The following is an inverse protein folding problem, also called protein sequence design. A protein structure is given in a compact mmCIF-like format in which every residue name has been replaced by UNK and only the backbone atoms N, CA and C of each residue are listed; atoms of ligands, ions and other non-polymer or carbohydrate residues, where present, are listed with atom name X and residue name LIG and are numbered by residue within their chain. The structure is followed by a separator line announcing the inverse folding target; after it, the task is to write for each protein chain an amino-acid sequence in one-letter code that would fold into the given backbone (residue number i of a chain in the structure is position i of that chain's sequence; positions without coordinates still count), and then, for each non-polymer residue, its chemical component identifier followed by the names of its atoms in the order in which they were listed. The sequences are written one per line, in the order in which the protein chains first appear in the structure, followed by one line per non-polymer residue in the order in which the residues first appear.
data_IF_818162916785
#
_entry.id   IF_818162916785
#
_cell.length_a   1.000
_cell.length_b   1.000
_cell.length_c   1.000
_cell.angle_alpha   90.00
_cell.angle_beta   90.00
_cell.angle_gamma   90.00
#
_symmetry.space_group_name_H-M   'P 1'
#
loop_
_entity.id
_entity.type
_entity.pdbx_description
1 polymer ?
#
# COMPACT_ATOMS: atom_id res chain seq x y z
N UNK A 1 7.36 -0.43 -18.25
CA UNK A 1 7.34 1.10 -17.97
C UNK A 1 8.06 1.80 -17.06
N UNK A 2 8.68 2.35 -16.75
CA UNK A 2 9.53 2.52 -15.63
C UNK A 2 9.67 4.26 -15.47
N UNK A 3 9.11 4.20 -13.88
CA UNK A 3 8.97 5.85 -13.70
C UNK A 3 9.76 5.99 -13.09
N UNK A 4 11.16 6.89 -12.68
CA UNK A 4 11.96 6.62 -11.06
C UNK A 4 12.26 8.55 -10.93
N UNK A 5 12.97 8.86 -10.13
CA UNK A 5 13.41 9.91 -9.30
C UNK A 5 12.65 11.07 -9.35
N UNK A 6 11.00 10.95 -8.63
CA UNK A 6 9.79 11.68 -8.47
C UNK A 6 9.89 11.94 -7.27
N UNK A 7 10.07 13.33 -7.29
CA UNK A 7 10.42 14.30 -6.16
C UNK A 7 9.15 15.57 -6.67
N UNK A 8 8.15 15.82 -5.55
CA UNK A 8 6.97 16.45 -5.54
C UNK A 8 6.81 16.91 -4.14
N UNK A 9 6.02 18.29 -4.36
CA UNK A 9 5.53 19.01 -2.65
C UNK A 9 4.63 19.37 -2.75
N UNK A 10 4.06 19.20 -1.38
CA UNK A 10 2.65 19.87 -1.75
C UNK A 10 1.17 19.64 -3.01
N UNK A 11 1.35 18.52 -2.90
CA UNK A 11 0.63 17.80 -4.35
C UNK A 11 -1.05 16.96 -3.82
N UNK A 12 -1.62 16.77 -5.00
CA UNK A 12 -2.64 16.47 -4.76
C UNK A 12 -2.07 14.34 -4.92
N UNK A 13 -1.84 14.05 -5.91
CA UNK A 13 -0.71 13.47 -6.11
C UNK A 13 0.33 13.09 -6.35
N UNK A 14 1.23 12.20 -6.35
CA UNK A 14 2.69 12.17 -6.25
C UNK A 14 2.97 11.30 -7.82
N UNK A 15 1.94 10.48 -7.61
CA UNK A 15 1.60 9.54 -8.91
C UNK A 15 -0.06 9.16 -8.97
N UNK A 16 -0.35 8.77 -9.52
CA UNK A 16 -2.15 8.87 -10.14
C UNK A 16 -2.52 7.87 -11.13
N UNK A 17 -2.45 7.01 -11.13
CA UNK A 17 -3.37 6.21 -12.37
C UNK A 17 -4.58 5.65 -11.68
N UNK A 18 -5.47 5.57 -12.18
CA UNK A 18 -6.74 5.44 -12.64
C UNK A 18 -7.58 5.05 -13.67
N UNK A 19 -7.30 4.28 -14.46
CA UNK A 19 -8.21 3.74 -15.78
C UNK A 19 -8.93 2.95 -15.62
N UNK A 20 -10.38 3.10 -16.37
CA UNK A 20 -11.58 2.26 -16.02
C UNK A 20 -11.60 0.81 -16.34
N UNK A 21 -10.62 0.45 -17.71
CA UNK A 21 -11.00 -0.73 -18.63
C UNK A 21 -9.73 -1.13 -19.28
N UNK A 22 -8.75 -0.61 -18.81
CA UNK A 22 -7.73 -1.10 -19.79
C UNK A 22 -6.55 -1.25 -18.82
N UNK A 23 -6.21 -2.30 -18.08
CA UNK A 23 -4.72 -2.68 -17.42
C UNK A 23 -3.87 -2.49 -18.43
N UNK A 24 -2.77 -1.66 -17.46
CA UNK A 24 -1.39 -1.98 -17.80
C UNK A 24 -0.40 -3.08 -17.28
N UNK A 25 0.64 -3.05 -17.94
CA UNK A 25 1.14 -4.40 -17.30
C UNK A 25 3.16 -3.77 -17.25
N UNK A 26 3.78 -4.04 -16.25
CA UNK A 26 5.15 -4.46 -16.42
C UNK A 26 5.97 -2.61 -15.86
N UNK A 27 4.88 -2.19 -14.87
CA UNK A 27 5.39 -1.24 -14.50
C UNK A 27 6.49 -1.02 -13.37
N UNK A 28 7.23 -0.61 -13.35
CA UNK A 28 8.34 0.02 -12.48
C UNK A 28 8.28 1.59 -11.55
N UNK A 29 8.05 1.46 -10.53
CA UNK A 29 7.94 2.86 -10.36
C UNK A 29 9.26 2.92 -8.86
N UNK A 30 10.00 3.76 -8.57
CA UNK A 30 11.31 3.88 -7.98
C UNK A 30 11.68 4.99 -7.27
N UNK A 31 12.17 5.27 -6.00
CA UNK A 31 12.63 6.30 -5.35
C UNK A 31 11.52 7.79 -5.44
N UNK A 32 10.73 7.49 -4.91
CA UNK A 32 9.64 8.76 -4.74
C UNK A 32 9.54 9.39 -3.53
N UNK A 33 9.57 10.66 -3.44
CA UNK A 33 9.67 11.59 -2.67
C UNK A 33 8.66 12.00 -2.45
N UNK A 34 7.57 11.77 -1.85
CA UNK A 34 6.47 12.91 -2.30
C UNK A 34 6.33 13.62 -0.31
N UNK A 35 6.21 14.58 -0.25
CA UNK A 35 6.44 15.78 0.96
C UNK A 35 5.19 16.60 0.89
N UNK A 36 4.10 16.77 1.82
CA UNK A 36 2.49 17.42 1.82
C UNK A 36 1.92 17.21 1.02
N UNK A 37 1.81 16.02 0.55
CA UNK A 37 1.02 16.04 -0.43
C UNK A 37 -0.48 15.19 -0.07
N UNK A 38 -1.79 15.62 -0.74
CA UNK A 38 -2.97 14.56 0.17
C UNK A 38 -2.83 13.51 -0.39
N UNK A 39 -2.60 12.69 -1.10
CA UNK A 39 -1.91 11.34 -1.31
C UNK A 39 -0.35 11.04 -1.54
N UNK A 40 0.26 10.22 -1.73
CA UNK A 40 1.37 9.91 -2.06
C UNK A 40 1.21 8.85 -3.15
N UNK A 41 -0.03 7.81 -3.60
CA UNK A 41 0.09 7.11 -4.99
C UNK A 41 -1.25 7.19 -4.88
N UNK A 42 -1.89 6.74 -5.90
CA UNK A 42 -3.25 6.09 -6.38
C UNK A 42 -3.06 5.45 -7.50
N UNK A 43 -3.03 3.74 -7.38
CA UNK A 43 -2.89 3.29 -8.66
C UNK A 43 -3.47 1.95 -8.84
N UNK A 44 -4.31 2.22 -10.33
CA UNK A 44 -5.49 0.86 -10.27
C UNK A 44 -5.38 0.23 -11.86
N UNK A 45 -5.63 -0.60 -12.00
CA UNK A 45 -5.89 -2.66 -12.91
C UNK A 45 -4.42 -1.88 -13.39
N UNK A 46 -3.19 -2.91 -12.46
CA UNK A 46 -2.18 -2.97 -13.07
C UNK A 46 -1.31 -4.41 -12.90
N UNK A 47 -1.12 -5.05 -13.69
CA UNK A 47 -0.14 -6.18 -13.83
C UNK A 47 1.46 -5.98 -13.64
N UNK A 48 1.73 -6.90 -12.77
CA UNK A 48 3.34 -6.90 -12.74
C UNK A 48 3.59 -5.71 -12.15
N UNK A 49 3.14 -5.02 -10.74
CA UNK A 49 3.57 -3.87 -10.55
C UNK A 49 4.80 -4.10 -9.29
N UNK A 50 5.84 -3.13 -9.86
CA UNK A 50 7.30 -3.39 -8.65
C UNK A 50 7.16 -1.73 -8.20
N UNK A 51 7.58 -1.67 -6.92
CA UNK A 51 7.29 0.06 -6.52
C UNK A 51 8.32 -0.63 -5.44
N UNK A 52 9.29 0.94 -5.43
CA UNK A 52 10.24 0.63 -3.75
C UNK A 52 10.79 1.75 -3.88
N UNK A 53 11.66 1.73 -2.80
CA UNK A 53 12.15 3.12 -1.99
C UNK A 53 11.08 4.32 -2.35
N UNK A 54 10.18 4.56 -1.19
CA UNK A 54 8.94 5.53 -1.30
C UNK A 54 9.41 6.20 -0.25
N UNK A 55 9.37 7.50 -0.22
CA UNK A 55 9.46 8.26 1.24
C UNK A 55 8.15 9.48 0.86
N UNK A 56 7.25 9.15 2.21
CA UNK A 56 6.00 9.86 2.47
C UNK A 56 5.85 10.63 3.59
N UNK A 57 5.93 12.20 3.45
CA UNK A 57 5.79 13.07 4.37
C UNK A 57 5.20 13.95 4.07
N UNK A 58 4.69 14.23 5.60
CA UNK A 58 3.66 15.43 6.04
C UNK A 58 1.90 15.27 5.17
N UNK A 59 1.88 14.56 5.27
CA UNK A 59 0.59 13.94 3.85
C UNK A 59 -0.59 14.76 4.71
N UNK A 60 -1.44 15.63 4.28
CA UNK A 60 -2.54 16.03 4.57
C UNK A 60 -4.07 15.89 4.52
N UNK A 61 -4.02 14.84 3.72
CA UNK A 61 -5.21 14.11 3.15
C UNK A 61 -5.92 13.29 4.36
N UNK A 62 -7.12 12.73 3.89
CA UNK A 62 -8.11 11.94 5.10
C UNK A 62 -8.18 10.32 4.11
N UNK A 63 -7.21 10.04 2.42
CA UNK A 63 -7.04 9.21 2.05
C UNK A 63 -5.81 7.68 2.56
N UNK A 64 -5.49 7.30 1.74
CA UNK A 64 -4.43 5.92 1.89
C UNK A 64 -3.33 6.83 1.67
N UNK A 65 -1.82 7.05 1.85
CA UNK A 65 -0.62 6.79 1.22
C UNK A 65 -0.47 6.53 0.00
N UNK A 66 -0.89 5.87 0.13
CA UNK A 66 -0.55 4.42 -1.19
C UNK A 66 -1.66 3.86 -1.38
N UNK A 67 -2.59 4.03 -2.40
CA UNK A 67 -3.43 2.89 -2.80
C UNK A 67 -3.79 2.22 -3.80
N UNK A 68 -3.55 1.32 -4.16
CA UNK A 68 -3.17 0.04 -5.05
C UNK A 68 -4.43 -1.11 -5.20
N UNK A 69 -5.51 -0.96 -6.28
CA UNK A 69 -6.39 -1.79 -6.50
C UNK A 69 -6.20 -1.86 -7.61
N UNK A 70 -6.86 -3.49 -7.11
CA UNK A 70 -7.01 -4.59 -8.86
C UNK A 70 -4.97 -4.58 -9.26
N UNK A 71 -4.08 -4.82 -8.69
CA UNK A 71 -2.73 -4.22 -9.20
C UNK A 71 -2.28 -5.73 -8.58
N UNK A 72 -2.30 -7.17 -9.80
CA UNK A 72 -1.44 -8.07 -9.56
C UNK A 72 -0.42 -8.22 -10.02
N UNK A 73 -0.06 -9.62 -9.11
CA UNK A 73 1.68 -9.32 -8.83
C UNK A 73 2.45 -8.45 -8.60
N UNK A 74 2.10 -7.70 -7.51
CA UNK A 74 2.55 -6.82 -6.95
C UNK A 74 3.59 -6.53 -5.85
N UNK A 75 4.88 -5.98 -6.56
CA UNK A 75 5.65 -5.68 -5.46
C UNK A 75 5.53 -4.72 -4.67
N UNK A 76 5.75 -4.21 -3.48
CA UNK A 76 6.13 -2.85 -2.76
C UNK A 76 7.01 -3.35 -1.79
N UNK A 77 7.97 -2.42 -1.84
CA UNK A 77 9.39 -2.64 -0.61
C UNK A 77 9.62 -1.11 -0.91
N UNK A 78 10.50 -0.99 0.49
CA UNK A 78 11.27 -0.02 0.99
C UNK A 78 10.24 1.72 1.31
N UNK A 79 9.10 1.25 1.66
CA UNK A 79 8.38 2.52 1.81
C UNK A 79 8.30 3.18 3.31
N UNK A 80 8.79 4.23 3.34
CA UNK A 80 8.30 5.28 4.73
C UNK A 80 7.93 6.46 4.39
N UNK A 81 6.77 6.41 5.85
CA UNK A 81 6.30 6.98 6.12
C UNK A 81 6.25 7.97 7.12
N UNK A 82 5.91 9.33 7.16
CA UNK A 82 5.78 10.00 8.29
C UNK A 82 5.25 11.52 8.55
N UNK A 83 5.21 11.60 9.57
CA UNK A 83 4.70 13.25 10.04
C UNK A 83 3.13 13.03 9.38
N UNK A 84 2.04 12.22 9.22
CA UNK A 84 0.89 12.25 8.75
C UNK A 84 -0.08 12.83 9.70
N UNK A 85 -1.11 13.30 8.82
CA UNK A 85 -2.16 14.17 9.90
C UNK A 85 -3.56 13.06 9.56
N UNK A 86 -3.42 11.79 8.87
CA UNK A 86 -4.42 11.53 8.50
C UNK A 86 -5.20 9.76 9.38
N UNK A 87 -6.44 9.53 9.26
CA UNK A 87 -6.42 8.65 10.04
C UNK A 87 -7.42 7.27 9.45
N UNK A 88 -6.49 6.85 8.38
CA UNK A 88 -6.58 5.58 7.47
C UNK A 88 -5.57 5.02 7.70
N UNK A 89 -4.68 4.22 6.48
CA UNK A 89 -3.68 3.19 6.48
C UNK A 89 -3.01 3.94 5.31
N UNK A 90 -1.77 3.44 5.69
CA UNK A 90 -0.63 3.86 4.77
C UNK A 90 -0.34 3.43 3.63
N UNK A 91 -0.35 2.22 3.56
CA UNK A 91 -0.58 1.04 2.66
C UNK A 91 -2.19 0.56 2.52
N UNK A 92 -2.90 0.83 1.23
CA UNK A 92 -4.13 0.35 1.28
C UNK A 92 -3.86 -0.15 -0.22
N UNK A 93 -4.41 -1.98 -0.03
CA UNK A 93 -4.29 -2.86 -0.93
C UNK A 93 -5.46 -3.68 -1.46
N UNK A 94 -6.17 -3.64 -2.54
CA UNK A 94 -7.50 -3.91 -2.66
C UNK A 94 -7.60 -5.02 -4.25
N UNK A 95 -8.43 -6.04 -3.58
CA UNK A 95 -8.11 -6.99 -4.39
C UNK A 95 -6.98 -7.10 -5.76
N UNK A 96 -5.84 -7.68 -5.36
CA UNK A 96 -4.65 -8.03 -6.00
C UNK A 96 -4.22 -9.00 -5.73
N UNK A 97 -4.03 -9.83 -7.06
CA UNK A 97 -3.36 -11.13 -6.40
C UNK A 97 -1.82 -11.41 -6.24
N UNK A 98 -1.45 -12.20 -6.14
CA UNK A 98 0.08 -12.26 -5.52
C UNK A 98 1.23 -10.83 -5.02
N UNK A 99 0.51 -10.71 -4.08
CA UNK A 99 1.00 -9.41 -3.52
C UNK A 99 1.84 -9.53 -2.58
N UNK A 100 3.17 -8.87 -2.46
CA UNK A 100 4.16 -9.13 -1.49
C UNK A 100 4.70 -7.78 -1.04
N UNK A 101 4.61 -7.23 -0.07
CA UNK A 101 4.59 -6.21 0.46
C UNK A 101 5.79 -6.42 1.57
N UNK A 102 7.03 -5.06 1.98
CA UNK A 102 7.82 -5.50 2.70
C UNK A 102 8.92 -4.73 3.06
N UNK A 103 9.49 -4.25 4.25
CA UNK A 103 10.19 -3.35 4.41
C UNK A 103 9.19 -2.41 4.57
N UNK A 104 8.09 -2.31 4.70
CA UNK A 104 7.10 -0.97 5.21
C UNK A 104 7.49 -0.17 6.83
N UNK A 105 7.86 1.08 6.29
CA UNK A 105 8.06 1.51 8.23
C UNK A 105 7.36 3.20 8.47
N UNK A 106 7.00 2.50 9.22
CA UNK A 106 5.86 3.85 9.95
C UNK A 106 6.93 4.38 10.97
N UNK A 107 7.19 5.92 10.71
CA UNK A 107 7.83 6.94 11.67
C UNK A 107 7.27 7.00 13.49
N UNK A 108 7.89 6.94 13.90
CA UNK A 108 7.00 7.43 15.68
C UNK A 108 6.30 8.61 15.27
N UNK A 109 5.12 8.54 16.13
CA UNK A 109 4.66 10.23 15.72
C UNK A 109 3.54 9.93 14.86
N UNK A 110 3.64 9.33 14.03
CA UNK A 110 2.29 9.20 12.52
C UNK A 110 1.48 8.89 13.15
N UNK A 111 0.02 9.35 12.62
CA UNK A 111 -1.59 9.28 12.97
C UNK A 111 -1.88 8.07 12.36
N UNK A 112 -1.56 7.53 11.29
CA UNK A 112 -2.15 6.26 10.90
C UNK A 112 -3.10 5.55 11.21
N UNK A 113 -4.01 5.47 11.14
CA UNK A 113 -5.20 4.11 11.96
C UNK A 113 -4.25 2.58 12.19
N UNK A 114 -4.25 2.48 10.35
CA UNK A 114 -3.17 1.35 10.15
C UNK A 114 -2.33 1.21 9.39
N UNK A 115 -1.08 1.04 9.70
CA UNK A 115 -0.01 0.73 8.60
C UNK A 115 -0.39 -0.58 7.42
N UNK A 116 -0.26 -0.82 7.14
CA UNK A 116 -1.16 -1.87 6.24
C UNK A 116 -2.42 -2.28 6.02
N UNK A 117 -3.42 -2.02 4.83
CA UNK A 117 -4.48 -2.89 4.78
C UNK A 117 -4.55 -4.07 3.54
N UNK A 118 -5.04 -4.78 3.80
CA UNK A 118 -5.56 -5.68 2.64
C UNK A 118 -6.61 -6.12 2.68
N UNK A 119 -7.50 -6.13 1.59
CA UNK A 119 -9.00 -6.19 1.53
C UNK A 119 -9.19 -6.53 0.54
N UNK A 120 -9.71 -8.19 0.55
CA UNK A 120 -10.81 -8.86 -0.59
C UNK A 120 -12.19 -8.73 -0.06
N UNK A 121 -12.63 -8.28 -1.91
CA UNK A 121 -14.11 -7.64 -2.11
C UNK A 121 -14.66 -8.56 -3.33
N UNK A 122 -14.09 -8.65 -3.90
CA UNK A 122 -14.64 -9.51 -4.93
C UNK A 122 -14.41 -10.82 -4.76
N UNK A 123 -15.84 -11.92 -5.76
CA UNK A 123 -15.55 -12.87 -5.98
C UNK A 123 -14.17 -14.04 -6.55
N UNK A 124 -13.58 -13.40 -6.55
CA UNK A 124 -12.01 -13.21 -7.17
C UNK A 124 -10.67 -14.11 -5.94
N UNK A 125 -10.24 -14.76 -6.21
CA UNK A 125 -9.13 -15.71 -4.96
C UNK A 125 -7.83 -14.46 -5.04
N UNK A 126 -7.65 -13.99 -3.75
CA UNK A 126 -6.28 -13.51 -3.32
C UNK A 126 -5.28 -14.95 -3.05
N UNK A 127 -4.72 -15.50 -4.58
CA UNK A 127 -4.11 -16.60 -4.47
C UNK A 127 -2.75 -16.59 -3.43
N UNK A 128 -1.74 -15.21 -3.60
CA UNK A 128 -1.25 -15.43 -2.31
C UNK A 128 -0.56 -13.69 -1.86
N UNK A 129 -0.44 -14.19 -0.43
CA UNK A 129 -0.34 -12.45 0.12
C UNK A 129 1.29 -13.01 1.20
N UNK A 130 1.80 -12.23 0.88
CA UNK A 130 2.94 -12.02 1.65
C UNK A 130 3.62 -10.45 2.58
N UNK A 131 3.68 -10.69 3.40
CA UNK A 131 3.83 -9.25 4.46
C UNK A 131 5.10 -9.78 5.09
N UNK A 132 6.28 -8.72 4.79
CA UNK A 132 7.26 -9.43 5.48
C UNK A 132 8.17 -8.27 6.13
N UNK A 133 8.78 -8.24 7.41
CA UNK A 133 9.76 -7.05 7.47
C UNK A 133 9.25 -5.68 7.92
N UNK A 134 7.71 -5.63 8.20
CA UNK A 134 7.00 -4.47 8.18
C UNK A 134 7.32 -3.79 9.38
N UNK A 135 7.35 -2.75 9.87
CA UNK A 135 8.21 -2.18 10.94
C UNK A 135 6.60 -1.20 10.68
N UNK A 136 5.41 -1.12 11.54
CA UNK A 136 3.94 -0.83 11.06
C UNK A 136 3.76 -0.45 13.01
N UNK A 137 4.45 -0.82 13.94
CA UNK A 137 3.80 -0.40 15.55
C UNK A 137 3.35 0.64 15.88
N UNK A 138 3.93 1.82 14.96
CA UNK A 138 3.33 3.52 15.30
C UNK A 138 1.96 3.54 14.64
N UNK A 139 1.26 2.26 13.89
CA UNK A 139 -0.31 2.13 14.08
C UNK A 139 -1.11 2.58 14.91
N UNK A 140 -2.07 3.79 15.22
CA UNK A 140 -2.57 3.75 16.21
C UNK A 140 -3.57 2.99 16.77
N UNK A 141 -3.86 2.26 15.78
CA UNK A 141 -5.00 1.10 15.80
C UNK A 141 -4.73 -0.65 15.70
N UNK A 142 -4.25 -0.73 14.34
CA UNK A 142 -3.93 -1.68 14.07
C UNK A 142 -2.31 -1.89 12.87
N UNK A 143 -1.25 -2.55 13.10
CA UNK A 143 -0.43 -2.40 12.19
C UNK A 143 -0.50 -3.14 10.79
N UNK A 144 -1.08 -4.55 10.75
CA UNK A 144 -1.35 -5.21 9.65
C UNK A 144 -3.06 -5.63 9.52
N UNK A 145 -3.62 -5.03 8.73
CA UNK A 145 -5.09 -5.54 8.58
C UNK A 145 -5.53 -6.13 7.37
N UNK A 146 -5.48 -7.14 7.66
CA UNK A 146 -6.30 -8.29 6.42
C UNK A 146 -7.76 -8.50 6.68
N UNK A 147 -8.62 -8.34 5.30
CA UNK A 147 -9.91 -8.42 5.53
C UNK A 147 -10.50 -8.94 4.37
N UNK A 148 -11.66 -9.98 4.31
CA UNK A 148 -12.29 -10.88 3.68
C UNK A 148 -13.47 -9.91 3.98
N UNK A 149 -14.42 -9.88 2.93
CA UNK A 149 -15.78 -9.07 3.01
C UNK A 149 -16.77 -9.58 2.28
N UNK A 150 -16.45 -10.95 1.25
CA UNK A 150 -17.43 -11.53 0.46
C UNK A 150 -16.94 -12.70 0.88
N UNK A 151 -18.16 -13.57 1.21
CA UNK A 151 -18.37 -14.83 1.60
C UNK A 151 -17.82 -15.89 0.65
N UNK A 152 -17.43 -15.45 -1.16
CA UNK A 152 -17.11 -15.73 -1.79
C UNK A 152 -15.64 -15.44 -2.35
N UNK A 153 -15.05 -14.59 -1.71
CA UNK A 153 -13.45 -14.14 -1.63
C UNK A 153 -12.86 -15.13 -0.49
N UNK A 154 -11.53 -15.93 -1.07
CA UNK A 154 -10.62 -16.59 -0.14
C UNK A 154 -9.26 -16.09 -0.34
N UNK A 155 -8.77 -15.71 0.71
CA UNK A 155 -7.37 -15.41 0.80
C UNK A 155 -6.58 -16.80 0.74
N UNK A 156 -5.90 -16.97 -0.35
CA UNK A 156 -5.16 -18.19 -0.80
C UNK A 156 -4.05 -17.98 0.71
N UNK A 157 -2.39 -18.53 0.44
CA UNK A 157 -1.58 -18.34 1.62
C UNK A 157 -1.10 -17.02 1.31
N UNK A 158 -1.10 -17.21 2.98
CA UNK A 158 -0.82 -15.67 3.66
C UNK A 158 0.60 -16.19 4.63
N UNK A 159 2.00 -15.71 4.20
CA UNK A 159 2.86 -15.35 4.67
C UNK A 159 3.22 -14.07 5.30
N UNK A 160 3.53 -14.36 6.66
CA UNK A 160 3.53 -13.16 7.71
C UNK A 160 4.86 -13.33 8.57
N UNK A 161 6.23 -12.56 8.09
CA UNK A 161 7.17 -13.18 8.69
C UNK A 161 8.12 -11.63 9.01
N UNK A 162 8.33 -11.63 10.49
CA UNK A 162 9.48 -10.82 10.61
C UNK A 162 8.65 -9.69 11.31
N UNK A 163 7.27 -9.19 11.05
CA UNK A 163 6.56 -8.08 10.95
C UNK A 163 6.55 -7.74 12.35
N UNK A 164 6.74 -6.26 12.85
CA UNK A 164 6.70 -5.67 13.79
C UNK A 164 5.75 -4.62 14.03
N UNK A 165 4.24 -4.98 14.68
CA UNK A 165 3.31 -4.27 15.21
C UNK A 165 2.03 -5.57 14.99
N UNK A 166 1.05 -4.72 15.48
CA UNK A 166 -0.01 -5.91 15.81
C UNK A 166 -0.88 -5.91 14.54
N UNK A 167 -1.19 -7.18 14.15
CA UNK A 167 -1.78 -8.18 12.95
C UNK A 167 -3.01 -8.26 13.23
N UNK A 168 -4.16 -8.26 12.40
CA UNK A 168 -5.68 -8.75 12.68
C UNK A 168 -6.35 -9.07 11.33
N UNK A 169 -6.13 -10.37 10.88
CA UNK A 169 -7.12 -11.38 10.32
C UNK A 169 -8.96 -11.23 10.85
N UNK A 170 -10.00 -10.56 9.69
CA UNK A 170 -10.97 -11.14 9.90
C UNK A 170 -12.17 -10.82 8.82
#
# INVERSE_FOLDING_TARGET
ISISNVHVYRCKYALRYETTDIGHSDIEISNVLAQGCVRTMALKNIRNLSIHNIRSEGNKGNGHAIELVNCDNLVLRDARFGNRLGTVSAVWVKNSKNARIYSVKLKSGSLFKYGITVLATLSEDFESLMLEENDVASASTVGIRILETNAQSSLGDIVLANNIGTIRQS
#
